data_IF_032126182277
#
_entry.id   IF_032126182277
#
_cell.length_a   1.000
_cell.length_b   1.000
_cell.length_c   1.000
_cell.angle_alpha   90.00
_cell.angle_beta   90.00
_cell.angle_gamma   90.00
#
_symmetry.space_group_name_H-M   'P 1'
#
loop_
_entity.id
_entity.type
_entity.pdbx_description
1 polymer ?
#
# COMPACT_ATOMS: atom_id res chain seq x y z
N UNK A 1 3.62 6.06 4.89
CA UNK A 1 4.54 6.67 4.32
C UNK A 1 5.55 5.60 3.41
N UNK A 2 5.13 5.59 2.26
CA UNK A 2 6.37 4.13 1.75
C UNK A 2 7.83 4.97 1.31
N UNK A 3 8.73 3.92 1.00
CA UNK A 3 10.38 4.10 0.70
C UNK A 3 10.32 3.69 -0.25
N UNK A 4 10.50 4.56 -1.45
CA UNK A 4 11.27 4.10 -2.54
C UNK A 4 13.03 3.83 -2.84
N UNK A 5 13.69 3.79 -3.58
CA UNK A 5 14.49 3.54 -4.25
C UNK A 5 14.69 3.91 -5.56
N UNK A 6 15.10 4.89 -5.65
CA UNK A 6 15.35 6.18 -7.59
C UNK A 6 16.59 6.12 -7.45
N UNK A 7 16.66 6.50 -8.94
CA UNK A 7 18.28 6.72 -9.52
C UNK A 7 18.71 7.77 -8.50
N UNK A 8 17.96 8.69 -8.09
CA UNK A 8 18.35 9.69 -7.28
C UNK A 8 18.81 8.94 -6.04
N UNK A 9 18.75 7.81 -5.97
CA UNK A 9 18.74 7.52 -4.29
C UNK A 9 17.44 6.93 -3.65
N UNK A 10 17.29 6.77 -2.30
CA UNK A 10 16.22 6.74 -1.47
C UNK A 10 15.48 8.00 -1.18
N UNK A 11 14.25 7.91 -1.67
CA UNK A 11 13.36 9.21 -1.56
C UNK A 11 12.03 8.40 -0.78
N UNK A 12 11.24 9.25 -0.30
CA UNK A 12 9.66 9.05 0.45
C UNK A 12 9.08 9.30 -0.22
N UNK A 13 8.00 8.45 -0.61
CA UNK A 13 6.87 8.80 -1.35
C UNK A 13 5.62 8.79 -0.40
N UNK A 14 4.70 9.68 -0.34
CA UNK A 14 3.01 9.31 -0.25
C UNK A 14 1.86 9.13 -1.36
N UNK A 15 2.01 7.48 -0.60
CA UNK A 15 0.63 7.35 -1.44
C UNK A 15 -0.90 7.68 -0.92
N UNK A 16 -1.54 8.10 -2.22
CA UNK A 16 -2.43 8.84 -1.91
C UNK A 16 -3.90 7.92 -2.53
N UNK A 17 -4.86 7.65 -2.33
CA UNK A 17 -6.28 7.27 -2.53
C UNK A 17 -7.31 7.99 -1.86
N UNK A 18 -8.37 8.04 -3.41
CA UNK A 18 -9.28 8.80 -3.17
C UNK A 18 -10.82 8.33 -3.86
N UNK A 19 -11.70 8.65 -3.82
CA UNK A 19 -12.96 8.29 -3.96
C UNK A 19 -13.79 9.13 -5.25
N UNK A 20 -13.68 9.02 -6.57
CA UNK A 20 -13.97 9.99 -7.42
C UNK A 20 -15.80 9.85 -8.13
N UNK A 21 -16.98 9.01 -6.98
CA UNK A 21 -17.99 9.02 -7.43
C UNK A 21 -18.69 8.50 -6.44
N UNK A 22 -19.78 9.17 -6.20
CA UNK A 22 -20.61 8.78 -5.11
C UNK A 22 -20.94 6.99 -5.23
N UNK A 23 -20.91 6.53 -4.04
CA UNK A 23 -21.15 5.18 -3.45
C UNK A 23 -23.12 4.75 -3.97
N UNK A 24 -22.75 3.91 -4.85
CA UNK A 24 -24.51 3.53 -5.01
C UNK A 24 -24.41 1.89 -4.01
N UNK A 25 -25.24 2.11 -3.54
CA UNK A 25 -25.61 1.28 -2.29
C UNK A 25 -27.19 0.10 -2.89
N UNK A 26 -27.81 0.84 -3.81
CA UNK A 26 -29.20 0.69 -4.11
C UNK A 26 -28.59 -0.97 -4.89
N UNK A 27 -27.66 -0.95 -5.46
CA UNK A 27 -27.38 -2.31 -6.35
C UNK A 27 -26.89 -3.35 -5.83
N UNK A 28 -26.76 -4.57 -5.91
CA UNK A 28 -26.68 -5.83 -5.40
C UNK A 28 -25.51 -6.03 -5.87
N UNK A 29 -24.25 -6.69 -4.86
CA UNK A 29 -22.55 -6.77 -5.37
C UNK A 29 -23.01 -7.97 -6.04
N UNK A 30 -24.05 -9.03 -6.01
CA UNK A 30 -23.98 -10.84 -6.66
C UNK A 30 -23.48 -10.38 -8.15
N UNK A 31 -22.99 -9.43 -8.98
CA UNK A 31 -23.32 -9.26 -10.67
C UNK A 31 -24.58 -9.04 -11.13
N UNK A 32 -25.53 -9.03 -10.57
CA UNK A 32 -27.00 -9.18 -11.74
C UNK A 32 -27.93 -7.90 -11.69
N UNK A 33 -26.54 -7.31 -11.61
CA UNK A 33 -26.99 -5.81 -12.15
C UNK A 33 -26.37 -5.57 -13.63
N UNK A 34 -27.58 -6.04 -14.68
CA UNK A 34 -27.18 -5.49 -16.18
C UNK A 34 -27.17 -4.11 -16.42
N UNK A 35 -26.48 -3.50 -17.34
CA UNK A 35 -26.44 -2.10 -17.78
C UNK A 35 -26.86 -2.06 -18.84
N UNK A 36 -27.41 -0.51 -19.68
CA UNK A 36 -28.39 -0.94 -20.74
C UNK A 36 -28.03 -1.51 -21.95
N UNK A 37 -26.82 -1.86 -22.06
CA UNK A 37 -26.10 -2.90 -23.19
C UNK A 37 -25.82 -4.09 -22.93
N UNK A 38 -27.26 -4.56 -22.04
CA UNK A 38 -26.87 -6.37 -21.46
C UNK A 38 -25.30 -6.79 -21.23
N UNK A 39 -24.97 -5.84 -20.50
CA UNK A 39 -23.41 -6.32 -19.53
C UNK A 39 -23.62 -6.38 -18.74
N UNK A 40 -22.96 -7.44 -18.01
CA UNK A 40 -22.66 -7.00 -16.30
C UNK A 40 -22.35 -5.95 -15.71
N UNK A 41 -22.74 -4.67 -15.06
CA UNK A 41 -22.23 -3.79 -14.16
C UNK A 41 -20.78 -3.63 -13.81
N UNK A 42 -19.93 -3.42 -13.76
CA UNK A 42 -18.80 -3.56 -12.40
C UNK A 42 -19.59 -2.77 -11.67
N UNK A 43 -19.20 -3.60 -10.45
CA UNK A 43 -19.47 -2.29 -9.20
C UNK A 43 -17.83 -2.01 -8.60
N UNK A 44 -17.46 -0.49 -8.75
CA UNK A 44 -16.83 -0.20 -8.30
C UNK A 44 -15.51 -0.15 -9.77
N UNK A 45 -14.43 0.87 -9.77
CA UNK A 45 -13.42 0.99 -10.60
C UNK A 45 -12.20 1.38 -9.68
N UNK A 46 -10.85 0.69 -10.27
CA UNK A 46 -9.57 1.38 -9.85
C UNK A 46 -8.70 2.41 -10.84
N UNK A 47 -8.29 3.49 -10.75
CA UNK A 47 -7.92 4.18 -11.65
C UNK A 47 -6.45 4.43 -11.05
N UNK A 48 -4.99 4.59 -11.47
CA UNK A 48 -3.75 4.73 -11.32
C UNK A 48 -3.10 6.01 -11.89
N UNK A 49 -2.18 6.62 -11.41
CA UNK A 49 -1.54 8.09 -11.94
C UNK A 49 -0.57 7.91 -11.06
N UNK A 50 0.60 8.73 -11.79
CA UNK A 50 2.21 8.99 -10.79
C UNK A 50 3.39 8.69 -11.90
N UNK A 51 2.88 8.06 -12.78
CA UNK A 51 3.94 7.85 -14.30
C UNK A 51 4.75 6.27 -13.37
N UNK A 52 3.50 5.64 -13.56
CA UNK A 52 4.08 4.16 -13.30
C UNK A 52 4.41 3.12 -14.53
N UNK A 53 5.47 2.92 -13.93
CA UNK A 53 5.90 2.02 -14.99
C UNK A 53 4.67 0.47 -14.58
N UNK A 54 5.36 -0.74 -16.06
CA UNK A 54 3.98 -1.55 -15.81
C UNK A 54 4.43 -2.69 -14.55
N UNK A 55 5.30 -2.80 -13.72
CA UNK A 55 5.47 -3.57 -12.72
C UNK A 55 4.53 -2.71 -11.22
N UNK A 56 5.03 -1.63 -11.19
CA UNK A 56 4.14 -0.90 -10.19
C UNK A 56 2.66 -0.85 -10.27
N UNK A 57 2.03 -0.71 -11.76
CA UNK A 57 0.96 -1.00 -12.25
C UNK A 57 0.58 -2.32 -11.35
N UNK A 58 1.10 -3.17 -12.32
CA UNK A 58 1.05 -4.49 -11.56
C UNK A 58 0.94 -4.90 -10.08
N UNK A 59 1.65 -4.89 -9.55
CA UNK A 59 1.94 -4.23 -8.17
C UNK A 59 0.39 -3.63 -7.12
N UNK A 60 0.01 -2.53 -7.58
CA UNK A 60 -0.76 -1.92 -7.37
C UNK A 60 -2.03 -2.66 -7.53
N UNK A 61 -2.31 -3.36 -8.39
CA UNK A 61 -3.82 -4.47 -9.03
C UNK A 61 -3.31 -5.52 -7.84
N UNK A 62 -2.38 -6.19 -7.41
CA UNK A 62 -2.86 -7.15 -6.27
C UNK A 62 -2.64 -6.30 -5.45
N UNK A 63 -2.06 -5.34 -5.17
CA UNK A 63 -2.26 -4.48 -3.55
C UNK A 63 -4.22 -4.65 -4.05
N UNK A 64 -4.46 -4.12 -4.59
CA UNK A 64 -6.44 -3.59 -4.66
C UNK A 64 -6.92 -4.71 -4.57
N UNK A 65 -6.33 -6.61 -4.80
CA UNK A 65 -7.21 -7.41 -4.98
C UNK A 65 -6.74 -7.77 -3.40
N UNK A 66 -5.45 -7.81 -2.93
CA UNK A 66 -5.35 -8.19 -1.59
C UNK A 66 -6.13 -7.60 -0.79
N UNK A 67 -6.12 -6.19 -0.84
CA UNK A 67 -6.85 -5.27 0.28
C UNK A 67 -8.69 -5.51 0.19
N UNK A 68 -8.91 -6.16 -0.53
CA UNK A 68 -10.51 -6.35 -0.89
C UNK A 68 -10.86 -7.96 -0.40
N UNK A 69 -9.74 -9.30 -0.24
CA UNK A 69 -9.85 -10.23 0.30
C UNK A 69 -9.15 -10.38 2.03
N UNK A 70 -8.36 -9.04 2.20
CA UNK A 70 -8.41 -8.89 3.69
C UNK A 70 -9.29 -8.23 4.37
N UNK A 71 -9.95 -7.79 4.17
CA UNK A 71 -11.12 -7.03 4.47
C UNK A 71 -12.06 -8.19 5.05
N UNK A 72 -12.33 -8.59 3.96
CA UNK A 72 -13.36 -10.08 3.56
C UNK A 72 -13.14 -10.71 4.61
N UNK A 73 -11.92 -11.21 4.43
CA UNK A 73 -11.71 -12.39 5.72
C UNK A 73 -11.34 -12.07 7.35
N UNK A 74 -11.90 -10.95 7.63
CA UNK A 74 -11.37 -10.27 8.92
C UNK A 74 -13.41 -9.93 9.32
N UNK A 75 -13.86 -9.75 7.84
CA UNK A 75 -15.54 -9.91 8.29
C UNK A 75 -15.90 -8.35 9.14
N UNK A 76 -14.80 -7.80 8.41
CA UNK A 76 -15.01 -6.10 8.31
C UNK A 76 -16.16 -5.52 7.35
N UNK A 77 -16.99 -6.11 7.71
CA UNK A 77 -17.96 -5.84 6.13
C UNK A 77 -18.47 -4.48 5.71
N UNK A 78 -18.42 -3.39 6.51
CA UNK A 78 -18.59 -1.98 5.97
C UNK A 78 -17.43 -2.04 4.91
N UNK A 79 -15.75 -1.99 5.34
CA UNK A 79 -14.68 -1.92 4.57
C UNK A 79 -15.07 -2.74 3.29
N UNK A 80 -14.84 -3.62 3.46
CA UNK A 80 -14.59 -5.01 2.60
C UNK A 80 -15.87 -4.37 1.59
N UNK A 81 -17.00 -3.96 1.45
CA UNK A 81 -18.39 -3.54 0.89
C UNK A 81 -18.11 -2.15 0.50
N UNK A 82 -17.06 -1.42 0.63
CA UNK A 82 -16.60 -0.30 0.05
C UNK A 82 -15.66 -0.47 -0.83
N UNK A 83 -14.70 -1.46 -0.05
CA UNK A 83 -13.65 -1.79 -1.37
C UNK A 83 -14.57 -2.32 -3.06
N UNK A 84 -15.21 -3.27 -2.39
CA UNK A 84 -15.76 -3.20 -3.82
C UNK A 84 -16.34 -2.98 -4.40
N UNK A 85 -17.57 -1.89 -4.06
CA UNK A 85 -18.35 -0.86 -5.11
C UNK A 85 -17.40 0.66 -4.97
N UNK A 86 -16.23 1.24 -4.69
CA UNK A 86 -15.78 2.25 -4.43
C UNK A 86 -15.47 2.72 -6.37
N UNK A 87 -15.53 3.54 -6.34
CA UNK A 87 -14.76 4.04 -7.91
C UNK A 87 -13.12 4.41 -6.63
N UNK A 88 -12.34 4.02 -7.04
CA UNK A 88 -11.32 4.36 -6.33
C UNK A 88 -9.88 4.91 -7.17
N UNK A 89 -9.25 5.98 -6.97
CA UNK A 89 -8.62 6.54 -7.70
C UNK A 89 -7.42 6.73 -6.46
N UNK A 90 -5.98 5.58 -7.14
CA UNK A 90 -4.58 5.33 -6.34
C UNK A 90 -3.78 6.90 -7.07
N UNK A 91 -2.74 7.16 -5.91
CA UNK A 91 -1.68 8.52 -7.00
C UNK A 91 -0.93 7.88 -6.24
N UNK A 92 0.40 7.54 -6.87
CA UNK A 92 1.66 8.12 -6.54
C UNK A 92 2.27 9.43 -6.87
N UNK A 93 2.43 10.54 -6.04
CA UNK A 93 3.22 11.82 -6.75
C UNK A 93 4.48 12.05 -7.30
N UNK A 94 4.82 13.30 -7.75
CA UNK A 94 6.21 13.11 -8.69
C UNK A 94 5.65 12.93 -9.88
N UNK A 95 4.91 13.07 -10.47
CA UNK A 95 4.37 12.90 -11.89
C UNK A 95 5.68 12.56 -12.80
N UNK A 96 6.65 13.57 -12.48
CA UNK A 96 7.75 14.08 -13.63
C UNK A 96 8.67 12.48 -13.35
N UNK A 97 9.05 12.01 -12.45
CA UNK A 97 10.11 10.76 -12.03
C UNK A 97 9.16 9.17 -12.60
N UNK A 98 9.24 8.67 -13.76
CA UNK A 98 9.10 7.26 -13.24
C UNK A 98 9.31 6.23 -12.14
N UNK A 99 8.26 5.85 -11.68
CA UNK A 99 8.63 5.16 -10.72
C UNK A 99 7.93 3.24 -11.13
N UNK A 100 8.89 2.86 -11.19
CA UNK A 100 9.00 1.34 -11.13
C UNK A 100 9.70 0.43 -10.25
N UNK A 101 8.40 -0.64 -10.11
CA UNK A 101 9.48 -1.41 -9.05
C UNK A 101 8.43 -2.29 -7.97
N UNK A 102 7.46 -3.38 -6.82
CA UNK A 102 6.70 -3.77 -6.52
C UNK A 102 6.90 -3.09 -4.96
N UNK A 103 8.04 -3.28 -4.32
CA UNK A 103 8.51 -2.49 -3.12
C UNK A 103 7.61 -1.57 -2.39
N UNK A 104 6.49 -1.34 -2.88
CA UNK A 104 5.38 0.12 -2.75
C UNK A 104 4.15 -0.59 -1.78
N UNK A 105 4.13 -2.26 -2.52
CA UNK A 105 2.85 -3.00 -2.86
C UNK A 105 2.33 -2.82 -1.28
N UNK A 106 2.89 -3.12 -0.10
CA UNK A 106 2.59 -2.80 1.94
C UNK A 106 1.82 -1.84 2.00
N UNK A 107 2.41 -0.67 1.36
CA UNK A 107 2.39 1.18 1.44
C UNK A 107 0.70 1.19 1.09
N UNK A 108 0.69 0.51 -0.79
CA UNK A 108 -0.67 0.61 -1.49
C UNK A 108 -1.71 -0.03 -0.91
N UNK A 109 -1.42 -1.27 0.16
CA UNK A 109 -2.69 -1.73 0.56
C UNK A 109 -2.87 -0.84 1.55
N UNK A 110 -2.20 -0.33 2.94
CA UNK A 110 -2.30 0.37 3.94
C UNK A 110 -3.02 1.68 3.59
N UNK A 111 -2.74 2.18 2.60
CA UNK A 111 -3.43 3.65 2.01
C UNK A 111 -5.20 3.10 1.48
N UNK A 112 -5.41 1.83 1.13
CA UNK A 112 -6.47 1.51 0.32
C UNK A 112 -7.23 0.99 1.59
N UNK A 113 -6.60 0.69 2.77
CA UNK A 113 -7.39 0.35 3.45
C UNK A 113 -7.72 1.38 4.78
N UNK A 114 -6.83 2.05 4.61
CA UNK A 114 -7.24 3.47 5.86
C UNK A 114 -8.09 4.51 4.96
N UNK A 115 -8.21 4.31 3.75
CA UNK A 115 -9.60 4.84 2.98
C UNK A 115 -11.07 4.15 3.26
N UNK A 116 -10.93 2.85 2.97
CA UNK A 116 -12.10 1.77 3.49
C UNK A 116 -12.34 2.09 5.18
N UNK A 117 -11.63 1.95 5.71
CA UNK A 117 -11.75 1.86 7.39
C UNK A 117 -12.21 3.63 7.61
N UNK A 118 -11.79 4.04 6.84
CA UNK A 118 -12.58 5.86 7.16
C UNK A 118 -11.40 5.92 8.77
N UNK A 119 -10.33 5.13 8.65
CA UNK A 119 -9.10 5.55 10.04
C UNK A 119 -8.08 5.81 9.27
N UNK A 120 -7.62 7.09 9.75
CA UNK A 120 -5.95 6.85 9.28
C UNK A 120 -4.74 6.57 10.10
N UNK A 121 -3.49 6.33 9.58
CA UNK A 121 -2.26 5.40 9.52
C UNK A 121 -1.85 6.41 10.79
N UNK A 122 -1.13 5.26 11.67
CA UNK A 122 0.04 5.61 12.56
C UNK A 122 0.54 6.75 11.96
N UNK A 123 1.13 7.99 12.54
CA UNK A 123 1.59 9.15 12.52
C UNK A 123 3.37 8.80 12.18
N UNK A 124 4.01 9.07 12.06
CA UNK A 124 5.87 8.97 11.64
C UNK A 124 5.75 7.55 11.45
N UNK A 125 5.49 6.80 10.83
CA UNK A 125 5.43 5.46 10.43
C UNK A 125 5.84 5.18 8.68
N UNK A 126 6.72 4.73 8.50
CA UNK A 126 7.23 4.69 6.73
C UNK A 126 7.33 3.02 6.93
N UNK A 127 6.71 2.42 5.58
CA UNK A 127 7.24 0.67 5.42
C UNK A 127 7.41 1.00 4.14
N UNK A 128 8.05 -0.39 3.70
CA UNK A 128 8.53 -0.80 2.27
C UNK A 128 8.11 -2.58 2.29
N UNK A 129 8.20 -2.78 1.22
CA UNK A 129 7.68 -4.49 0.92
C UNK A 129 6.81 -4.46 -0.12
N UNK A 130 7.23 -5.53 -0.89
CA UNK A 130 6.38 -6.22 -1.98
C UNK A 130 5.17 -6.98 -1.35
N UNK A 131 4.45 -7.32 -1.62
CA UNK A 131 3.05 -7.86 -1.49
C UNK A 131 2.58 -9.06 -2.31
N UNK A 132 2.07 -10.54 -1.76
CA UNK A 132 1.70 -11.10 -2.75
C UNK A 132 0.22 -11.36 -2.38
N UNK A 133 -0.52 -11.70 -3.37
CA UNK A 133 -1.92 -11.95 -3.31
C UNK A 133 -2.59 -12.88 -1.56
N UNK A 134 -1.11 -13.62 -1.39
CA UNK A 134 -1.05 -13.97 0.03
C UNK A 134 -1.27 -13.64 1.21
N UNK A 135 -1.10 -11.80 1.17
CA UNK A 135 -0.42 -11.41 2.05
C UNK A 135 0.80 -11.48 3.10
N UNK A 136 1.87 -12.72 1.95
CA UNK A 136 3.30 -12.51 2.34
C UNK A 136 3.92 -11.11 1.95
N UNK A 137 4.80 -10.56 3.15
CA UNK A 137 5.85 -9.46 2.41
C UNK A 137 6.72 -9.97 2.19
N UNK A 138 7.92 -9.52 1.09
CA UNK A 138 8.45 -10.05 0.49
C UNK A 138 9.65 -8.77 0.37
N UNK A 139 10.79 -9.43 0.25
CA UNK A 139 12.28 -8.55 0.29
C UNK A 139 12.17 -7.51 -0.91
N UNK A 140 12.88 -6.41 -0.43
CA UNK A 140 13.23 -5.56 -1.64
C UNK A 140 14.42 -5.11 -1.34
N UNK A 141 14.60 -4.48 -2.57
CA UNK A 141 16.46 -3.65 -2.86
C UNK A 141 16.45 -2.38 -1.57
N UNK A 142 17.70 -1.73 -1.78
CA UNK A 142 17.95 -0.54 -1.42
C UNK A 142 17.52 0.17 0.04
N UNK A 143 17.93 -0.87 0.93
CA UNK A 143 17.03 -0.95 2.01
C UNK A 143 18.18 0.50 3.02
N UNK A 144 19.64 0.20 2.61
CA UNK A 144 19.80 1.72 3.05
C UNK A 144 19.90 2.76 2.92
N UNK A 145 19.50 3.26 1.70
CA UNK A 145 19.03 4.17 0.97
C UNK A 145 17.55 4.66 1.20
N UNK A 146 16.92 3.95 1.40
CA UNK A 146 15.66 4.26 2.26
C UNK A 146 15.16 4.23 3.52
N UNK A 147 16.50 3.64 4.14
CA UNK A 147 16.50 4.23 5.78
C UNK A 147 17.40 5.31 6.22
N UNK A 148 17.93 5.12 4.79
CA UNK A 148 18.58 7.20 5.37
C UNK A 148 17.17 7.86 4.92
N UNK A 149 16.34 7.90 3.84
CA UNK A 149 15.47 8.69 3.48
C UNK A 149 14.77 8.87 4.62
N UNK A 150 14.01 7.76 5.44
CA UNK A 150 13.31 7.47 5.94
C UNK A 150 13.90 8.64 7.35
N UNK A 151 14.67 8.51 7.64
CA UNK A 151 15.57 9.06 8.47
C UNK A 151 15.81 10.91 8.92
N UNK A 152 15.83 10.91 7.38
CA UNK A 152 16.23 12.47 6.89
C UNK A 152 14.90 13.06 6.89
N UNK A 153 13.52 12.74 6.62
CA UNK A 153 12.37 13.25 7.03
C UNK A 153 11.61 13.10 8.30
N UNK A 154 12.67 12.37 9.43
CA UNK A 154 12.00 12.34 10.93
C UNK A 154 11.37 11.29 11.43
N UNK A 155 11.57 10.14 10.23
CA UNK A 155 10.39 8.62 10.72
C UNK A 155 10.74 8.38 11.68
N UNK A 156 10.23 7.83 12.95
CA UNK A 156 10.94 7.44 14.18
C UNK A 156 10.75 5.50 13.81
N UNK A 157 9.44 5.00 13.34
CA UNK A 157 9.02 4.14 12.76
C UNK A 157 9.31 3.45 11.23
N UNK A 158 10.09 2.30 10.83
CA UNK A 158 10.33 1.48 9.85
C UNK A 158 9.83 0.36 9.91
N UNK A 159 9.05 -0.17 9.31
CA UNK A 159 8.56 -1.26 8.82
C UNK A 159 9.16 -1.93 7.49
N UNK A 160 9.79 -2.86 7.68
CA UNK A 160 10.92 -4.00 6.48
C UNK A 160 10.31 -5.74 6.14
N UNK A 161 10.61 -5.85 5.50
CA UNK A 161 10.39 -7.07 5.58
C UNK A 161 11.15 -7.96 6.17
N UNK A 162 11.39 -9.48 6.81
CA UNK A 162 11.95 -9.82 7.85
C UNK A 162 12.63 -10.29 6.89
N UNK A 163 12.86 -10.66 5.37
CA UNK A 163 14.25 -11.25 4.80
C UNK A 163 15.40 -10.25 4.79
N UNK A 164 14.76 -9.13 4.86
CA UNK A 164 15.95 -7.97 5.07
C UNK A 164 16.18 -7.55 6.11
N UNK A 165 16.27 -8.35 7.35
CA UNK A 165 16.74 -7.97 8.77
C UNK A 165 18.24 -8.14 8.34
N UNK A 166 19.02 -9.10 7.42
CA UNK A 166 20.69 -8.74 7.19
C UNK A 166 20.88 -7.56 6.53
N UNK A 167 20.03 -7.63 5.82
CA UNK A 167 20.55 -6.01 4.55
C UNK A 167 20.19 -4.77 5.75
N UNK A 168 19.46 -4.49 6.95
CA UNK A 168 19.58 -4.11 7.89
C UNK A 168 20.54 -3.70 8.87
N UNK A 169 20.61 -4.56 9.26
CA UNK A 169 21.81 -5.20 10.26
C UNK A 169 23.33 -4.88 9.86
N UNK A 170 23.54 -5.11 8.62
CA UNK A 170 24.99 -4.44 7.77
C UNK A 170 25.03 -2.90 7.61
N UNK A 171 24.14 -2.17 8.46
CA UNK A 171 24.14 -0.71 8.12
C UNK A 171 25.15 -0.13 9.04
N UNK A 172 25.93 0.93 9.32
CA UNK A 172 26.53 1.47 10.07
C UNK A 172 25.23 2.06 11.20
N UNK A 173 25.47 1.95 12.34
CA UNK A 173 25.63 2.47 13.60
C UNK A 173 24.42 3.79 13.70
N UNK A 174 25.10 4.71 13.22
CA UNK A 174 24.81 5.83 12.99
C UNK A 174 23.51 6.16 11.81
N UNK A 175 23.02 5.15 11.27
CA UNK A 175 21.87 4.89 10.43
C UNK A 175 20.57 4.32 10.87
N UNK A 176 21.34 3.29 11.82
CA UNK A 176 20.37 2.89 12.57
C UNK A 176 19.79 3.51 13.77
N UNK A 177 20.54 4.54 14.53
CA UNK A 177 20.24 5.30 15.61
C UNK A 177 18.64 5.57 15.76
N UNK A 178 18.11 6.36 16.46
CA UNK A 178 16.84 6.03 17.02
C UNK A 178 15.82 6.08 15.88
N UNK A 179 15.89 5.17 15.33
CA UNK A 179 14.70 3.75 14.64
C UNK A 179 14.10 2.93 15.38
N UNK A 180 13.00 3.22 15.46
CA UNK A 180 12.39 1.62 15.79
C UNK A 180 12.15 0.82 14.42
N UNK A 181 12.09 -0.68 14.42
CA UNK A 181 12.56 -0.91 13.21
C UNK A 181 11.24 -3.07 13.54
N UNK A 182 10.16 -2.57 12.71
CA UNK A 182 9.29 -3.94 12.43
C UNK A 182 9.86 -4.79 11.78
N UNK A 183 10.59 -5.70 11.65
CA UNK A 183 10.38 -7.27 11.29
C UNK A 183 9.08 -7.39 10.68
N UNK A 184 8.69 -8.09 9.44
CA UNK A 184 7.30 -8.41 9.09
C UNK A 184 7.39 -9.39 8.31
N UNK A 185 6.71 -10.36 8.33
CA UNK A 185 6.65 -12.06 7.26
C UNK A 185 5.04 -11.46 6.45
N UNK A 186 4.07 -11.30 6.98
CA UNK A 186 2.87 -11.04 6.67
C UNK A 186 1.88 -9.58 7.15
N UNK A 187 1.29 -9.18 6.07
CA UNK A 187 0.38 -7.80 6.18
C UNK A 187 -0.92 -8.11 7.09
N UNK A 188 -0.32 -8.92 7.53
CA UNK A 188 -1.39 -8.62 9.36
C UNK A 188 -0.90 -8.03 10.55
N UNK A 189 0.61 -8.15 10.61
CA UNK A 189 1.46 -7.37 11.27
C UNK A 189 1.63 -5.95 10.98
N UNK A 190 1.73 -5.78 9.62
CA UNK A 190 1.88 -4.27 8.74
C UNK A 190 0.53 -4.07 9.34
N UNK A 191 -0.25 -4.53 9.61
CA UNK A 191 -2.06 -3.54 9.70
C UNK A 191 -1.71 -3.33 11.11
N UNK A 192 -1.76 -4.30 11.92
CA UNK A 192 -1.55 -3.99 13.36
C UNK A 192 -0.62 -3.01 14.12
N UNK A 193 0.68 -2.63 13.48
CA UNK A 193 1.49 -1.72 13.47
C UNK A 193 0.80 0.07 13.24
N UNK A 194 0.09 -0.74 11.91
CA UNK A 194 -0.26 0.68 10.92
C UNK A 194 -1.49 1.41 12.21
N UNK A 195 -2.07 0.42 12.31
CA UNK A 195 -3.53 0.97 13.06
C UNK A 195 -3.66 0.81 14.69
N UNK A 196 -2.64 0.37 14.82
CA UNK A 196 -3.24 0.04 16.52
C UNK A 196 -4.46 -1.14 16.84
N UNK A 197 -4.29 -2.17 15.94
CA UNK A 197 -5.51 -3.18 16.06
C UNK A 197 -4.66 -4.24 17.23
#
# INVERSE_FOLDING_TARGET
MGLAWTSHGGSTLYIETTVHRKLDTTKPLDGSTIDKSGQQQQQGSFALTGHLGDVMKESANIAYTFAKSFMLKREEEPASEFLQRAHIHLHVPEGATPKDGPSAGCTMVTALLSLALGKPVRPNIAMTGEISLTGKILAVGGIKEKVIAAKRVGVQTIILPDDNRKDFADLPDYIQDGLTVHFVSYYDQVFEIAFNY
#
